data_IF_433801100695
#
_entry.id   IF_433801100695
#
_cell.length_a   1.000
_cell.length_b   1.000
_cell.length_c   1.000
_cell.angle_alpha   90.00
_cell.angle_beta   90.00
_cell.angle_gamma   90.00
#
_symmetry.space_group_name_H-M   'P 1'
#
loop_
_entity.id
_entity.type
_entity.pdbx_description
1 polymer ?
#
# COMPACT_ATOMS: atom_id res chain seq x y z
N UNK A 1 -0.32 9.96 21.27
CA UNK A 1 -0.75 9.14 19.76
C UNK A 1 -0.63 7.96 20.18
N UNK A 2 -1.16 7.09 19.76
CA UNK A 2 -0.90 5.55 20.11
C UNK A 2 -0.49 5.48 18.46
N UNK A 3 0.60 4.90 18.32
CA UNK A 3 1.19 4.20 17.10
C UNK A 3 1.34 3.26 17.43
N UNK A 4 0.18 2.73 16.44
CA UNK A 4 0.10 1.29 16.20
C UNK A 4 1.04 0.59 15.16
N UNK A 5 1.84 -0.55 15.89
CA UNK A 5 2.56 -1.02 15.15
C UNK A 5 2.51 -2.01 14.01
N UNK A 6 2.91 -1.42 12.52
CA UNK A 6 2.88 -1.66 11.42
C UNK A 6 2.56 -3.68 10.65
N UNK A 7 2.95 -4.24 12.16
CA UNK A 7 3.08 -5.60 12.18
C UNK A 7 1.33 -6.43 13.04
N UNK A 8 0.63 -4.86 13.32
CA UNK A 8 -0.39 -5.59 14.50
C UNK A 8 -1.40 -5.09 13.19
N UNK A 9 -1.49 -4.42 11.93
CA UNK A 9 -2.30 -4.39 10.66
C UNK A 9 -3.18 -5.33 10.37
N UNK A 10 -4.64 -5.46 10.10
CA UNK A 10 -4.87 -6.34 9.29
C UNK A 10 -5.33 -6.37 7.85
N UNK A 11 -5.62 -7.29 7.10
CA UNK A 11 -5.80 -7.13 6.00
C UNK A 11 -6.20 -5.95 5.12
N UNK A 12 -7.90 -5.74 5.50
CA UNK A 12 -8.33 -4.40 5.61
C UNK A 12 -7.46 -3.16 5.64
N UNK A 13 -7.04 -3.05 6.64
CA UNK A 13 -6.24 -1.92 6.38
C UNK A 13 -4.44 -1.62 5.40
N UNK A 14 -4.06 -2.95 5.89
CA UNK A 14 -3.10 -2.71 4.68
C UNK A 14 -3.76 -2.89 2.82
N UNK A 15 -4.96 -3.02 2.72
CA UNK A 15 -5.28 -2.42 1.35
C UNK A 15 -5.78 -0.91 1.47
N UNK A 16 -6.31 -0.56 2.44
CA UNK A 16 -6.74 1.40 2.78
C UNK A 16 -5.37 1.82 2.84
N UNK A 17 -4.05 1.35 3.51
CA UNK A 17 -2.81 2.29 3.69
C UNK A 17 -2.92 2.09 1.98
N UNK A 18 -2.34 1.14 1.49
CA UNK A 18 -1.53 0.71 -0.26
C UNK A 18 -2.27 1.91 -0.85
N UNK A 19 -3.77 1.83 -1.01
CA UNK A 19 -4.98 2.70 -1.69
C UNK A 19 -4.44 4.30 -1.24
N UNK A 20 -4.59 4.46 -0.31
CA UNK A 20 -4.09 5.77 0.14
C UNK A 20 -2.65 6.31 0.00
N UNK A 21 -1.98 5.20 -0.28
CA UNK A 21 -0.18 5.74 -0.99
C UNK A 21 -0.33 5.70 -2.60
N UNK A 22 -1.27 5.17 -3.19
CA UNK A 22 -1.54 5.00 -4.94
C UNK A 22 -1.75 6.51 -5.01
N UNK A 23 -3.06 6.80 -4.41
CA UNK A 23 -3.66 8.24 -4.43
C UNK A 23 -2.86 9.61 -4.37
N UNK A 24 -1.66 9.37 -3.37
CA UNK A 24 -0.68 10.46 -3.19
C UNK A 24 0.21 10.61 -4.68
N UNK A 25 0.40 9.51 -5.48
CA UNK A 25 1.47 9.22 -6.17
C UNK A 25 2.79 9.06 -6.19
N UNK A 26 2.97 8.61 -4.96
CA UNK A 26 3.95 9.05 -4.01
C UNK A 26 4.44 6.87 -4.60
N UNK A 27 6.58 6.87 -4.61
CA UNK A 27 6.39 5.64 -5.62
C UNK A 27 6.87 4.54 -4.01
N UNK A 28 6.14 3.16 -4.84
CA UNK A 28 5.99 2.52 -3.96
C UNK A 28 6.83 1.79 -3.00
N UNK A 29 8.49 2.03 -3.39
CA UNK A 29 9.82 1.94 -2.57
C UNK A 29 9.64 2.59 -1.60
N UNK A 30 9.18 3.60 -1.96
CA UNK A 30 9.11 4.90 -0.77
C UNK A 30 8.21 4.82 0.73
N UNK A 31 6.59 4.42 -0.12
CA UNK A 31 5.58 3.68 0.93
C UNK A 31 5.30 2.67 1.19
N UNK A 32 5.80 1.77 0.91
CA UNK A 32 5.42 0.28 1.14
C UNK A 32 6.61 -0.05 2.35
N UNK A 33 5.55 0.21 3.76
CA UNK A 33 6.63 0.38 5.40
C UNK A 33 6.97 -1.16 5.42
N UNK A 34 6.44 -2.13 5.13
CA UNK A 34 6.43 -3.78 5.01
C UNK A 34 7.64 -4.51 4.22
N UNK A 35 8.64 -5.55 5.30
CA UNK A 35 9.50 -5.70 4.63
C UNK A 35 9.27 -6.57 3.49
N UNK A 36 9.86 -7.03 2.41
CA UNK A 36 9.50 -7.90 1.41
C UNK A 36 10.12 -9.44 2.24
N UNK A 37 9.10 -10.16 1.59
CA UNK A 37 8.99 -11.69 1.96
C UNK A 37 7.49 -11.66 2.74
N UNK A 38 7.35 -10.78 3.52
CA UNK A 38 5.88 -11.01 4.01
C UNK A 38 4.56 -10.78 3.60
N UNK A 39 3.75 -11.29 3.69
CA UNK A 39 2.44 -11.07 2.94
C UNK A 39 2.01 -9.81 2.96
N UNK A 40 2.28 -9.10 4.10
CA UNK A 40 1.70 -7.65 4.00
C UNK A 40 2.26 -6.82 2.64
N UNK A 41 3.77 -7.20 2.75
CA UNK A 41 4.30 -6.40 1.30
C UNK A 41 3.18 -6.77 0.35
N UNK A 42 3.01 -8.19 -0.14
CA UNK A 42 2.62 -8.66 -1.13
C UNK A 42 1.55 -7.47 -1.88
N UNK A 43 0.33 -7.58 -0.58
CA UNK A 43 -0.95 -7.16 -0.46
C UNK A 43 -0.57 -5.76 -0.42
N UNK A 44 0.14 -4.95 -0.01
CA UNK A 44 0.31 -3.59 -0.26
C UNK A 44 0.86 -3.16 -1.75
N UNK A 45 1.57 -4.15 -2.32
CA UNK A 45 1.89 -3.82 -3.86
C UNK A 45 1.30 -4.25 -4.64
N UNK A 46 0.89 -5.29 -4.55
CA UNK A 46 -0.55 -5.20 -5.44
C UNK A 46 -1.70 -4.43 -5.76
N UNK A 47 -2.05 -4.33 -4.21
CA UNK A 47 -3.26 -3.53 -4.57
C UNK A 47 -3.05 -1.74 -5.15
N UNK A 48 -1.61 -1.41 -4.25
CA UNK A 48 -1.15 -0.08 -4.62
C UNK A 48 -0.90 -0.15 -6.43
N UNK A 49 -0.55 -1.08 -6.92
CA UNK A 49 -0.19 -1.37 -8.25
C UNK A 49 -1.46 -1.00 -9.21
N UNK A 50 -2.41 -1.65 -8.65
CA UNK A 50 -3.62 -1.91 -9.42
C UNK A 50 -4.37 -0.74 -9.34
N UNK A 51 -4.15 0.21 -7.79
CA UNK A 51 -5.02 1.47 -7.77
C UNK A 51 -4.30 2.40 -8.59
N UNK A 52 -3.29 2.61 -8.57
CA UNK A 52 -2.44 3.17 -9.26
C UNK A 52 -2.30 2.95 -11.48
N UNK A 53 -2.63 1.81 -11.77
CA UNK A 53 -3.43 1.62 -12.42
C UNK A 53 -4.69 2.28 -13.14
N UNK A 54 -5.79 2.16 -12.20
CA UNK A 54 -7.05 2.44 -12.42
C UNK A 54 -6.85 4.27 -12.60
N UNK A 55 -5.75 4.97 -11.84
CA UNK A 55 -5.63 6.67 -11.54
C UNK A 55 -4.54 7.23 -13.05
N UNK A 56 -4.26 6.29 -13.99
CA UNK A 56 -3.81 6.54 -14.97
C UNK A 56 -4.75 6.85 -15.66
N UNK A 57 -4.82 8.00 -16.42
CA UNK A 57 -6.22 7.98 -17.28
C UNK A 57 -6.05 7.50 -18.59
N UNK A 58 -6.46 6.67 -19.11
CA UNK A 58 -6.74 6.04 -20.86
C UNK A 58 -6.62 6.70 -21.66
N UNK A 59 -4.87 7.19 -21.83
CA UNK A 59 -5.13 8.32 -23.09
C UNK A 59 -4.95 7.58 -24.64
#
# INVERSE_FOLDING_TARGET
MHVRSLSALDHAEVVELATLAAERGDDIANTNPFPSGCWRHTVFRDVFVARTADLQPVG
#
